data_IF_096071538896
#
_entry.id   IF_096071538896
#
_cell.length_a   1.000
_cell.length_b   1.000
_cell.length_c   1.000
_cell.angle_alpha   90.00
_cell.angle_beta   90.00
_cell.angle_gamma   90.00
#
_symmetry.space_group_name_H-M   'P 1'
#
loop_
_entity.id
_entity.type
_entity.pdbx_description
1 polymer ?
#
# COMPACT_ATOMS: atom_id res chain seq x y z
N UNK A 1 11.48 -8.53 -7.86
CA UNK A 1 9.95 -9.10 -6.82
C UNK A 1 9.54 -9.91 -7.74
N UNK A 2 9.54 -11.06 -6.95
CA UNK A 2 8.54 -12.40 -7.14
C UNK A 2 7.28 -12.48 -6.97
N UNK A 3 6.86 -12.73 -8.33
CA UNK A 3 5.02 -12.61 -7.99
C UNK A 3 4.54 -14.43 -7.59
N UNK A 4 3.29 -14.55 -6.58
CA UNK A 4 3.15 -15.80 -6.48
C UNK A 4 1.59 -15.84 -6.67
N UNK A 5 1.09 -16.97 -6.81
CA UNK A 5 -0.28 -17.78 -6.75
C UNK A 5 -0.98 -17.36 -5.48
N UNK A 6 -1.87 -16.36 -5.86
CA UNK A 6 -2.62 -15.82 -3.92
C UNK A 6 -3.27 -17.17 -3.96
N UNK A 7 -3.16 -18.64 -3.06
CA UNK A 7 -3.74 -19.56 -3.03
C UNK A 7 -3.05 -19.79 -1.55
N UNK A 8 -3.35 -20.46 -0.67
CA UNK A 8 -2.85 -21.27 0.62
C UNK A 8 -1.38 -21.88 0.52
N UNK A 9 -1.71 -22.95 -0.47
CA UNK A 9 0.27 -23.67 -0.65
C UNK A 9 0.75 -22.26 -1.06
N UNK A 10 0.37 -21.43 -1.28
CA UNK A 10 1.75 -20.57 -2.05
C UNK A 10 2.10 -19.33 -0.97
N UNK A 11 0.93 -18.87 -0.39
CA UNK A 11 1.55 -18.06 0.85
C UNK A 11 2.11 -18.63 1.91
N UNK A 12 1.17 -19.95 2.33
CA UNK A 12 2.22 -20.97 3.12
C UNK A 12 4.03 -20.92 3.41
N UNK A 13 4.25 -21.63 1.94
CA UNK A 13 5.47 -21.88 1.17
C UNK A 13 6.24 -20.55 1.51
N UNK A 14 5.62 -19.43 1.06
CA UNK A 14 6.27 -18.11 0.82
C UNK A 14 6.70 -17.64 2.09
N UNK A 15 5.51 -17.65 2.97
CA UNK A 15 5.77 -17.17 4.41
C UNK A 15 5.78 -18.01 5.56
N UNK A 16 7.04 -18.27 5.86
CA UNK A 16 6.70 -19.43 7.12
C UNK A 16 7.05 -18.60 8.37
N UNK A 17 7.09 -17.40 8.71
CA UNK A 17 7.18 -16.91 9.93
C UNK A 17 5.93 -15.68 9.81
N UNK A 18 6.26 -15.91 11.31
CA UNK A 18 5.06 -14.24 11.83
C UNK A 18 6.39 -12.99 11.28
N UNK A 19 5.81 -12.55 10.36
CA UNK A 19 6.47 -11.21 9.77
C UNK A 19 5.44 -9.97 10.17
N UNK A 20 5.70 -8.98 9.51
CA UNK A 20 5.33 -7.69 8.91
C UNK A 20 5.26 -7.12 7.79
N UNK A 21 4.65 -6.45 6.96
CA UNK A 21 5.37 -6.07 5.91
C UNK A 21 3.85 -5.34 5.11
N UNK A 22 4.28 -5.39 3.69
CA UNK A 22 3.15 -4.63 2.88
C UNK A 22 3.32 -5.85 1.86
N UNK A 23 1.59 -5.58 1.19
CA UNK A 23 1.72 -6.70 0.11
C UNK A 23 1.11 -5.77 -1.34
N UNK A 24 0.65 -6.55 -2.08
CA UNK A 24 0.00 -5.93 -3.80
C UNK A 24 -0.59 -7.54 -4.18
N UNK A 25 -2.02 -7.47 -4.44
CA UNK A 25 -2.82 -8.48 -4.66
C UNK A 25 -3.12 -7.72 -5.97
N UNK A 26 -2.96 -8.34 -7.58
CA UNK A 26 -3.15 -7.97 -8.70
C UNK A 26 -3.66 -9.30 -9.53
N UNK A 27 -3.28 -9.21 -10.91
CA UNK A 27 -3.68 -10.26 -11.82
C UNK A 27 -2.33 -9.77 -13.14
N UNK A 28 -2.55 -10.44 -13.86
CA UNK A 28 -1.81 -10.42 -15.14
C UNK A 28 -2.20 -9.73 -16.39
N UNK A 29 -1.42 -8.95 -16.81
CA UNK A 29 -1.97 -8.18 -18.13
C UNK A 29 -1.23 -9.44 -19.08
N UNK A 30 -2.03 -9.15 -20.35
CA UNK A 30 -1.60 -9.90 -21.73
C UNK A 30 -0.46 -10.84 -22.10
N UNK A 31 0.75 -9.20 -21.89
CA UNK A 31 2.07 -9.42 -21.82
C UNK A 31 2.63 -10.13 -20.73
N UNK A 32 2.03 -10.87 -19.85
CA UNK A 32 2.54 -11.47 -18.38
C UNK A 32 2.91 -10.47 -17.67
N UNK A 33 2.87 -9.13 -17.77
CA UNK A 33 3.25 -8.31 -16.83
C UNK A 33 1.96 -8.33 -15.63
N UNK A 34 2.79 -7.75 -14.06
CA UNK A 34 1.68 -7.72 -12.81
C UNK A 34 1.19 -6.17 -12.60
N UNK A 35 -0.37 -6.84 -12.83
CA UNK A 35 -1.15 -5.33 -12.86
C UNK A 35 -1.74 -5.41 -10.97
N UNK A 36 -0.58 -4.03 -10.21
CA UNK A 36 -1.41 -3.96 -8.76
C UNK A 36 -2.75 -3.53 -8.85
N UNK A 37 -3.47 -4.37 -8.07
CA UNK A 37 -5.02 -3.45 -7.79
C UNK A 37 -5.45 -3.68 -6.66
N UNK A 38 -4.88 -3.97 -5.83
CA UNK A 38 -4.78 -4.10 -4.58
C UNK A 38 -3.53 -3.47 -3.60
N UNK A 39 -3.53 -2.76 -2.94
CA UNK A 39 -2.01 -2.39 -1.94
C UNK A 39 -2.75 -2.35 -0.23
N UNK A 40 -1.96 -3.27 0.28
CA UNK A 40 -2.49 -3.61 1.61
C UNK A 40 -1.11 -3.98 2.70
N UNK A 41 -1.18 -4.09 4.05
CA UNK A 41 -0.20 -4.06 5.20
C UNK A 41 -0.55 -5.38 6.06
N UNK A 42 0.03 -6.23 6.81
CA UNK A 42 0.00 -6.28 7.86
C UNK A 42 1.18 -6.50 8.88
N UNK A 43 0.58 -5.28 10.23
CA UNK A 43 1.58 -5.45 11.42
C UNK A 43 1.29 -6.10 12.25
N UNK A 44 0.76 -7.45 11.93
CA UNK A 44 1.15 -8.55 12.85
C UNK A 44 1.62 -9.26 12.17
N UNK A 45 1.22 -9.94 11.36
CA UNK A 45 1.50 -11.45 10.42
C UNK A 45 1.01 -11.20 9.36
N UNK A 46 1.40 -10.97 8.06
CA UNK A 46 1.31 -10.64 6.60
C UNK A 46 0.84 -11.95 6.34
N UNK A 47 1.27 -13.22 6.99
CA UNK A 47 1.23 -14.63 6.29
C UNK A 47 -0.28 -14.66 6.69
N UNK A 48 -1.08 -14.34 7.97
CA UNK A 48 -2.46 -14.49 8.24
C UNK A 48 -3.63 -13.43 7.11
N UNK A 49 -2.70 -12.41 6.98
CA UNK A 49 -3.43 -11.47 5.99
C UNK A 49 -3.95 -12.57 4.98
N UNK A 50 -2.58 -12.67 4.17
CA UNK A 50 -2.92 -12.69 2.91
C UNK A 50 -3.45 -14.35 2.86
N UNK A 51 -3.56 -15.21 3.56
CA UNK A 51 -4.62 -16.29 3.66
C UNK A 51 -5.85 -16.11 3.77
N UNK A 52 -6.49 -15.22 4.39
CA UNK A 52 -8.07 -14.41 4.65
C UNK A 52 -7.88 -13.49 2.87
N UNK A 53 -6.98 -13.32 2.43
CA UNK A 53 -7.50 -12.92 0.99
C UNK A 53 -7.62 -14.02 0.02
N UNK A 54 -6.62 -15.05 -0.02
CA UNK A 54 -7.11 -15.99 -0.43
C UNK A 54 -8.25 -16.98 -0.50
N UNK A 55 -8.97 -16.41 1.09
CA UNK A 55 -9.80 -17.13 0.78
C UNK A 55 -11.59 -16.32 1.06
N UNK A 56 -11.23 -15.48 0.59
CA UNK A 56 -12.16 -14.24 0.52
C UNK A 56 -12.26 -12.76 -0.80
N UNK A 57 -10.46 -13.17 -1.70
CA UNK A 57 -10.91 -12.52 -2.99
C UNK A 57 -10.72 -13.07 -3.96
N UNK A 58 -10.80 -12.64 -5.12
CA UNK A 58 -10.61 -13.38 -6.48
C UNK A 58 -9.20 -13.15 -7.13
N UNK A 59 -8.55 -12.51 -6.35
CA UNK A 59 -6.74 -12.09 -6.79
C UNK A 59 -6.67 -13.14 -7.42
N UNK A 60 -5.64 -13.40 -8.20
CA UNK A 60 -5.38 -14.81 -8.65
C UNK A 60 -3.25 -14.57 -8.16
N UNK A 61 -2.88 -13.35 -7.95
CA UNK A 61 -1.59 -13.17 -7.68
C UNK A 61 -1.44 -12.27 -6.31
N UNK A 62 -0.07 -12.53 -5.88
CA UNK A 62 0.70 -11.57 -4.96
C UNK A 62 1.85 -11.25 -4.99
N UNK A 63 2.20 -10.51 -4.24
CA UNK A 63 3.89 -9.57 -4.07
C UNK A 63 3.69 -9.28 -2.49
N UNK A 64 4.95 -9.44 -1.68
CA UNK A 64 5.48 -9.54 -0.86
C UNK A 64 6.22 -8.84 -0.34
N UNK A 65 6.57 -7.63 0.14
CA UNK A 65 7.39 -7.10 1.02
C UNK A 65 7.17 -7.00 2.70
N UNK A 66 8.51 -7.86 3.17
CA UNK A 66 8.97 -7.31 4.23
C UNK A 66 9.44 -6.00 5.22
N UNK A 67 9.01 -5.69 5.86
CA UNK A 67 9.68 -4.41 6.32
C UNK A 67 10.35 -4.28 7.52
N UNK A 68 11.31 -3.95 8.73
CA UNK A 68 11.77 -4.30 9.78
C UNK A 68 11.13 -3.61 10.93
N UNK A 69 9.79 -2.50 10.53
CA UNK A 69 9.77 -1.55 12.00
C UNK A 69 8.04 -0.98 11.05
N UNK A 70 6.92 -0.85 11.89
CA UNK A 70 6.03 -0.71 12.03
C UNK A 70 5.86 0.75 11.54
N UNK A 71 6.57 1.97 11.34
CA UNK A 71 6.54 3.00 11.05
C UNK A 71 7.08 2.82 9.71
N UNK A 72 8.31 2.02 9.12
CA UNK A 72 8.58 1.61 7.94
C UNK A 72 7.23 1.38 6.76
N UNK A 73 6.81 -0.03 7.88
CA UNK A 73 5.29 -0.78 7.10
C UNK A 73 4.94 -0.03 6.26
N UNK A 74 4.40 1.13 7.42
CA UNK A 74 2.72 2.35 7.22
C UNK A 74 3.51 3.43 5.60
N UNK A 75 4.89 3.77 5.92
CA UNK A 75 5.55 5.11 4.90
C UNK A 75 5.52 3.66 3.47
N UNK A 76 5.69 2.90 3.70
CA UNK A 76 5.41 2.07 2.31
C UNK A 76 4.67 1.72 1.92
N UNK A 77 3.66 1.19 2.59
CA UNK A 77 2.02 1.32 2.35
C UNK A 77 1.42 2.75 1.75
N UNK A 78 2.00 3.57 2.06
CA UNK A 78 1.33 5.11 2.03
C UNK A 78 1.84 5.56 0.60
N UNK A 79 3.59 4.95 0.11
CA UNK A 79 4.23 5.40 -1.19
C UNK A 79 3.85 4.49 -2.11
N UNK A 80 2.78 2.96 -1.88
CA UNK A 80 2.51 2.43 -3.32
C UNK A 80 1.03 2.61 -3.15
N UNK A 81 0.24 3.03 -1.96
CA UNK A 81 -1.08 3.34 -2.19
C UNK A 81 -1.00 5.19 -2.99
N UNK A 82 0.03 5.77 -2.79
CA UNK A 82 -0.21 7.34 -3.77
C UNK A 82 -0.10 7.13 -5.17
N UNK A 83 1.60 5.97 -5.30
CA UNK A 83 1.68 5.72 -6.61
C UNK A 83 0.76 5.02 -7.48
N UNK A 84 0.07 3.84 -6.85
CA UNK A 84 -0.83 3.45 -7.58
C UNK A 84 -2.22 3.72 -7.53
N UNK A 85 -2.92 4.86 -6.89
CA UNK A 85 -3.91 4.87 -6.89
C UNK A 85 -5.26 5.14 -7.58
N UNK A 86 -4.45 5.17 -8.99
CA UNK A 86 -5.77 5.46 -9.89
C UNK A 86 -5.72 3.91 -10.67
N UNK A 87 -5.26 3.02 -9.81
CA UNK A 87 -5.58 1.75 -11.11
C UNK A 87 -6.20 0.56 -10.01
N UNK A 88 -5.91 0.84 -8.53
CA UNK A 88 -6.28 0.29 -7.26
C UNK A 88 -7.56 0.03 -6.79
N UNK A 89 -8.27 -1.45 -6.28
CA UNK A 89 -9.03 -0.84 -5.51
C UNK A 89 -9.72 -0.36 -4.24
N UNK A 90 -8.46 -0.08 -3.46
CA UNK A 90 -8.94 0.37 -2.32
C UNK A 90 -9.24 1.59 -1.97
N UNK A 91 -10.67 1.83 -1.27
CA UNK A 91 -11.39 3.04 -1.57
C UNK A 91 -11.34 3.76 -0.18
N UNK A 92 -10.10 3.57 0.82
CA UNK A 92 -9.25 4.78 1.46
C UNK A 92 -8.20 4.65 1.58
N UNK A 93 -7.28 5.94 2.35
CA UNK A 93 -5.76 6.09 2.30
C UNK A 93 -5.52 4.97 3.53
N UNK A 94 -4.24 4.31 3.72
CA UNK A 94 -3.83 3.70 4.69
C UNK A 94 -4.56 4.74 6.13
N UNK A 95 -4.76 4.13 6.85
CA UNK A 95 -4.72 4.70 8.40
C UNK A 95 -3.53 4.38 9.35
N UNK A 96 -3.62 5.57 10.19
CA UNK A 96 -2.11 5.43 10.29
C UNK A 96 -2.15 4.11 11.53
N UNK A 97 -1.00 3.52 12.07
CA UNK A 97 -0.70 2.75 13.31
C UNK A 97 -1.11 2.79 14.24
N UNK A 98 -2.41 2.19 15.20
CA UNK A 98 -2.15 2.53 16.79
C UNK A 98 -1.45 2.28 17.51
N UNK A 99 -0.60 1.39 17.09
CA UNK A 99 0.67 0.58 18.13
C UNK A 99 1.79 2.12 17.98
N UNK A 100 2.26 2.72 17.12
CA UNK A 100 3.16 3.56 16.52
C UNK A 100 2.05 4.62 15.39
N UNK A 101 1.26 5.64 16.60
CA UNK A 101 1.09 7.15 15.31
C UNK A 101 1.95 7.51 14.50
N UNK A 102 1.51 7.45 13.12
CA UNK A 102 2.33 8.15 12.24
C UNK A 102 1.69 9.11 11.24
N UNK A 103 2.05 9.96 10.64
CA UNK A 103 1.32 10.70 9.53
C UNK A 103 2.54 10.57 7.88
N UNK A 104 1.73 10.40 7.22
CA UNK A 104 1.90 9.95 5.64
C UNK A 104 2.11 11.18 5.56
N UNK A 105 3.83 11.02 4.85
CA UNK A 105 4.76 12.38 3.82
C UNK A 105 4.30 12.65 2.98
N UNK A 106 3.57 11.67 2.15
CA UNK A 106 3.16 12.03 0.67
C UNK A 106 1.54 12.86 0.94
N UNK A 107 1.09 13.00 1.85
CA UNK A 107 -0.18 13.19 2.19
C UNK A 107 0.15 15.10 2.98
N UNK A 108 1.11 14.52 3.81
CA UNK A 108 1.82 16.27 4.00
C UNK A 108 2.34 16.93 3.03
N UNK A 109 3.51 16.57 1.97
CA UNK A 109 3.48 16.97 0.81
C UNK A 109 3.03 17.94 0.33
N UNK A 110 1.57 17.09 -0.46
CA UNK A 110 0.67 17.60 -0.92
C UNK A 110 0.01 18.93 -0.23
N UNK A 111 -0.68 18.96 0.44
CA UNK A 111 -0.95 20.08 1.43
C UNK A 111 -0.12 21.03 1.70
N UNK A 112 1.30 20.85 2.06
CA UNK A 112 2.39 22.25 1.74
C UNK A 112 2.02 22.35 0.29
N UNK A 113 1.69 21.93 -0.65
CA UNK A 113 1.56 22.34 -1.95
C UNK A 113 0.29 23.33 -2.72
N UNK A 114 -0.13 22.44 -2.13
CA UNK A 114 -1.38 23.78 -1.98
C UNK A 114 -2.09 24.47 -1.44
N UNK A 115 -1.07 24.43 0.33
CA UNK A 115 -0.79 25.87 0.74
C UNK A 115 0.02 27.30 -0.21
N UNK A 116 1.09 26.14 -0.35
CA UNK A 116 1.89 27.66 -1.42
C UNK A 116 1.41 27.80 -2.73
N UNK A 117 0.36 27.14 -3.66
CA UNK A 117 -0.27 27.27 -4.57
C UNK A 117 -1.16 28.37 -4.16
N UNK A 118 -1.90 28.19 -3.24
CA UNK A 118 -3.46 29.37 -2.61
C UNK A 118 -2.58 30.45 -2.44
N UNK A 119 -1.54 30.78 -1.50
CA UNK A 119 -0.63 31.21 -1.08
C UNK A 119 0.07 32.57 -2.62
N UNK A 120 0.48 31.76 -3.36
CA UNK A 120 0.57 32.22 -4.67
C UNK A 120 0.12 32.76 -5.41
N UNK A 121 -1.84 32.31 -5.22
CA UNK A 121 -2.68 33.09 -6.13
C UNK A 121 -3.37 34.23 -5.27
N UNK A 122 -3.24 33.90 -4.12
CA UNK A 122 -4.05 35.17 -3.80
C UNK A 122 -2.76 36.71 -3.71
N UNK A 123 -1.59 36.18 -3.59
CA UNK A 123 -0.74 37.74 -3.91
C UNK A 123 -0.27 37.93 -5.18
N UNK A 124 -0.59 36.76 -6.44
CA UNK A 124 -1.17 37.47 -7.90
C UNK A 124 -2.50 38.16 -8.02
N UNK A 125 -3.45 37.98 -7.56
CA UNK A 125 -4.71 38.53 -7.58
C UNK A 125 -4.82 39.52 -5.95
N UNK A 126 -3.73 40.06 -6.15
CA UNK A 126 -3.83 41.30 -5.46
C UNK A 126 -4.15 41.39 -3.63
N UNK A 127 -4.14 40.40 -2.86
CA UNK A 127 -5.22 39.68 -2.00
C UNK A 127 -3.79 39.17 -0.88
N UNK A 128 -4.01 40.45 -0.58
CA UNK A 128 -2.19 40.52 0.98
C UNK A 128 -2.88 39.48 2.23
#
# INVERSE_FOLDING_TARGET
>A
MEMHTLNRKSVNQTLARRRIGTYFLGDFAPDGTFVVQYVGRSLTCIRERLLYHASMTDYPAFQVHLWPSVPETFQMECLYYHHYHNQIDNKRHPDSPRSIPSECTYCKADRLDRRRRIAMDAELAGVA
#
